data_IF_696172255756
#
_entry.id   IF_696172255756
#
_cell.length_a   1.000
_cell.length_b   1.000
_cell.length_c   1.000
_cell.angle_alpha   90.00
_cell.angle_beta   90.00
_cell.angle_gamma   90.00
#
_symmetry.space_group_name_H-M   'P 1'
#
loop_
_entity.id
_entity.type
_entity.pdbx_description
1 polymer ?
#
# COMPACT_ATOMS: atom_id res chain seq x y z
N UNK A 1 -0.05 -22.56 -20.32
CA UNK A 1 -0.77 -21.74 -19.35
C UNK A 1 -0.23 -21.46 -17.98
N UNK A 2 0.13 -22.02 -17.55
CA UNK A 2 1.26 -21.68 -16.27
C UNK A 2 2.13 -20.56 -16.00
N UNK A 3 3.01 -20.51 -17.24
CA UNK A 3 3.99 -19.08 -17.28
C UNK A 3 3.69 -17.77 -17.11
N UNK A 4 1.74 -18.00 -17.71
CA UNK A 4 0.89 -16.72 -17.76
C UNK A 4 0.90 -16.53 -16.37
N UNK A 5 0.60 -17.04 -15.47
CA UNK A 5 -0.25 -16.93 -14.28
C UNK A 5 0.63 -16.24 -13.05
N UNK A 6 1.83 -16.66 -13.30
CA UNK A 6 3.29 -16.65 -12.29
C UNK A 6 3.79 -14.87 -12.63
N UNK A 7 3.44 -14.12 -13.98
CA UNK A 7 4.14 -12.88 -14.46
C UNK A 7 2.91 -11.96 -13.84
N UNK A 8 1.67 -12.43 -13.14
CA UNK A 8 0.61 -11.72 -13.37
C UNK A 8 1.35 -11.55 -11.17
N UNK A 9 1.29 -12.38 -10.60
CA UNK A 9 1.32 -12.61 -9.03
C UNK A 9 2.38 -11.49 -8.42
N UNK A 10 3.66 -10.71 -9.38
CA UNK A 10 4.34 -9.64 -8.60
C UNK A 10 3.81 -8.43 -9.70
N UNK A 11 2.69 -8.50 -10.43
CA UNK A 11 2.65 -7.13 -11.01
C UNK A 11 1.64 -6.37 -10.29
N UNK A 12 1.98 -4.70 -10.30
CA UNK A 12 0.85 -4.02 -9.62
C UNK A 12 -0.11 -3.65 -10.52
N UNK A 13 -1.56 -2.97 -9.52
CA UNK A 13 -2.25 -2.86 -10.71
C UNK A 13 -2.12 -1.42 -11.74
N UNK A 14 -1.28 -0.46 -11.34
CA UNK A 14 -1.02 0.49 -11.93
C UNK A 14 -0.76 0.17 -13.66
N UNK A 15 0.47 -0.95 -13.65
CA UNK A 15 1.18 -2.05 -14.41
C UNK A 15 -0.03 -2.33 -15.47
N UNK A 16 -1.02 -3.16 -15.18
CA UNK A 16 -1.71 -4.28 -15.35
C UNK A 16 -2.72 -3.20 -16.36
N UNK A 17 -3.13 -2.12 -15.66
CA UNK A 17 -4.48 -1.31 -16.10
C UNK A 17 -3.91 -0.52 -17.49
N UNK A 18 -2.76 0.23 -17.05
CA UNK A 18 -1.89 0.66 -18.33
C UNK A 18 -1.06 -0.28 -19.71
N UNK A 19 -1.40 -1.33 -19.47
CA UNK A 19 -1.46 -2.20 -20.24
C UNK A 19 -2.16 -2.88 -20.85
N UNK A 20 -3.30 -3.36 -20.58
CA UNK A 20 -4.70 -3.69 -20.78
C UNK A 20 -5.19 -2.49 -21.98
N UNK A 21 -5.15 -0.89 -21.06
CA UNK A 21 -5.87 0.18 -21.64
C UNK A 21 -4.35 0.18 -23.47
N UNK A 22 -3.04 0.30 -23.06
CA UNK A 22 -2.65 0.27 -24.63
C UNK A 22 -2.84 -1.24 -25.46
N UNK A 23 -3.19 -2.05 -24.67
CA UNK A 23 -3.32 -3.41 -25.65
C UNK A 23 -4.65 -3.41 -26.42
N UNK A 24 -5.51 -2.82 -25.67
CA UNK A 24 -6.52 -2.05 -26.83
C UNK A 24 -7.18 -1.06 -27.39
N UNK A 25 -6.02 -0.43 -27.54
CA UNK A 25 -5.66 0.96 -28.30
C UNK A 25 -6.52 2.08 -27.68
N UNK A 26 -7.61 1.58 -26.59
CA UNK A 26 -8.27 2.98 -25.91
C UNK A 26 -7.32 3.84 -25.12
N UNK A 27 -8.00 4.88 -25.66
CA UNK A 27 -8.00 6.40 -25.16
C UNK A 27 -8.62 6.59 -23.49
N UNK A 28 -8.26 7.44 -22.75
CA UNK A 28 -8.81 7.24 -21.21
C UNK A 28 -10.41 7.70 -21.67
N UNK A 29 -10.82 8.36 -23.01
CA UNK A 29 -12.37 8.49 -22.96
C UNK A 29 -12.84 7.73 -23.43
N UNK A 30 -12.09 6.61 -24.20
CA UNK A 30 -13.32 5.50 -24.49
C UNK A 30 -13.77 4.49 -23.14
N UNK A 31 -12.29 4.51 -21.84
CA UNK A 31 -12.97 3.86 -20.85
C UNK A 31 -14.47 4.77 -20.32
N UNK A 32 -13.58 5.80 -19.94
CA UNK A 32 -14.54 6.71 -19.36
C UNK A 32 -16.35 6.78 -20.11
N UNK A 33 -16.24 6.70 -21.50
CA UNK A 33 -17.55 6.12 -21.99
C UNK A 33 -18.06 5.21 -21.78
N UNK A 34 -17.48 3.41 -21.81
CA UNK A 34 -17.87 2.41 -21.63
C UNK A 34 -17.96 2.45 -20.31
N UNK A 35 -17.18 3.11 -19.43
CA UNK A 35 -17.74 2.80 -17.62
C UNK A 35 -19.21 3.69 -17.96
N UNK A 36 -19.04 4.75 -18.21
CA UNK A 36 -20.41 5.58 -18.23
C UNK A 36 -21.70 4.88 -18.81
N UNK A 37 -21.16 4.23 -20.00
CA UNK A 37 -23.12 3.06 -20.45
C UNK A 37 -23.30 1.81 -19.56
N UNK A 38 -22.28 2.25 -18.73
CA UNK A 38 -22.58 0.72 -17.19
C UNK A 38 -23.34 1.18 -16.47
N UNK A 39 -23.39 2.66 -15.97
CA UNK A 39 -23.87 3.23 -15.33
C UNK A 39 -23.24 4.03 -14.18
N UNK A 40 -21.68 4.07 -14.35
CA UNK A 40 -20.78 4.82 -13.51
C UNK A 40 -20.19 5.59 -14.25
N UNK A 41 -20.31 6.92 -13.56
CA UNK A 41 -19.70 8.43 -13.94
C UNK A 41 -18.57 8.30 -13.16
N UNK A 42 -17.20 8.32 -14.39
CA UNK A 42 -16.13 8.32 -13.87
C UNK A 42 -15.50 9.49 -14.48
N UNK A 43 -14.52 10.26 -14.20
CA UNK A 43 -14.45 11.19 -15.17
C UNK A 43 -12.69 10.74 -15.82
N UNK A 44 -11.94 11.48 -16.85
CA UNK A 44 -10.90 10.78 -17.49
C UNK A 44 -9.38 10.78 -16.38
N UNK A 45 -9.32 11.81 -15.68
CA UNK A 45 -8.89 12.08 -14.87
C UNK A 45 -8.31 11.21 -13.37
N UNK A 46 -9.17 10.14 -13.02
CA UNK A 46 -9.91 9.61 -12.62
C UNK A 46 -8.77 7.86 -13.28
N UNK A 47 -9.13 7.89 -14.12
CA UNK A 47 -8.89 6.86 -14.66
C UNK A 47 -7.40 7.01 -14.86
N UNK A 48 -7.22 8.47 -14.98
CA UNK A 48 -5.70 8.43 -15.57
C UNK A 48 -4.47 8.64 -13.60
N UNK A 49 -5.06 8.78 -12.95
CA UNK A 49 -4.93 8.28 -11.44
C UNK A 49 -4.95 7.28 -10.94
N UNK A 50 -5.56 6.27 -11.82
CA UNK A 50 -5.72 5.11 -11.38
C UNK A 50 -3.92 4.17 -12.21
N UNK A 51 -4.14 4.92 -13.30
CA UNK A 51 -2.55 4.33 -14.12
C UNK A 51 -1.54 4.82 -13.18
N UNK A 52 -2.21 5.66 -12.57
CA UNK A 52 -0.04 6.09 -11.71
C UNK A 52 -0.17 5.73 -10.62
N UNK A 53 -1.16 4.93 -9.83
CA UNK A 53 -0.91 4.44 -9.05
C UNK A 53 -1.09 5.56 -7.71
N UNK A 54 -1.76 6.21 -7.64
CA UNK A 54 -2.39 7.83 -7.09
C UNK A 54 -3.64 7.32 -6.12
N UNK A 55 -4.47 7.12 -6.65
CA UNK A 55 -5.83 6.57 -6.28
C UNK A 55 -6.44 4.46 -6.70
N UNK A 56 -6.79 4.33 -6.27
CA UNK A 56 -7.30 2.78 -6.42
C UNK A 56 -9.31 2.66 -6.86
N UNK A 57 -9.40 2.15 -7.68
CA UNK A 57 -10.43 1.65 -8.19
C UNK A 57 -11.45 0.87 -7.09
N UNK A 58 -12.18 0.88 -6.68
CA UNK A 58 -13.75 0.22 -5.78
C UNK A 58 -13.37 -1.29 -6.18
N UNK A 59 -13.84 -2.24 -5.79
CA UNK A 59 -14.98 -3.51 -6.04
C UNK A 59 -15.34 -3.57 -7.00
N UNK A 60 -16.28 -2.58 -7.20
CA UNK A 60 -16.84 -2.57 -8.33
C UNK A 60 -16.95 -2.00 -9.48
N UNK A 61 -15.73 -0.82 -8.98
CA UNK A 61 -15.17 -0.09 -10.64
C UNK A 61 -14.22 -1.43 -11.37
N UNK A 62 -13.80 -2.44 -10.57
CA UNK A 62 -12.35 -3.30 -10.94
C UNK A 62 -13.50 -4.24 -11.73
N UNK A 63 -15.12 -4.71 -11.09
CA UNK A 63 -15.65 -6.11 -11.90
C UNK A 63 -15.81 -4.96 -13.41
N UNK A 64 -16.41 -3.79 -13.49
CA UNK A 64 -16.39 -2.75 -14.80
C UNK A 64 -15.69 -3.01 -15.17
N UNK A 65 -14.51 -2.98 -15.09
CA UNK A 65 -13.38 -2.95 -15.51
C UNK A 65 -12.76 -4.28 -16.05
N UNK A 66 -12.90 -5.08 -15.78
CA UNK A 66 -12.51 -6.40 -15.70
C UNK A 66 -13.56 -7.31 -17.49
N UNK A 67 -14.93 -6.60 -17.08
CA UNK A 67 -15.57 -6.77 -18.44
C UNK A 67 -15.24 -5.82 -19.49
N UNK A 68 -14.78 -4.26 -19.15
CA UNK A 68 -14.30 -3.83 -20.12
C UNK A 68 -12.87 -4.32 -20.97
N UNK A 69 -12.18 -4.82 -20.17
CA UNK A 69 -10.79 -5.56 -20.78
C UNK A 69 -10.87 -6.49 -21.36
N UNK A 70 -12.02 -7.50 -20.99
CA UNK A 70 -12.21 -8.95 -20.99
C UNK A 70 -11.03 -9.65 -20.21
N UNK A 71 -11.05 -9.45 -19.23
CA UNK A 71 -9.71 -9.72 -18.26
C UNK A 71 -10.17 -10.08 -16.58
N UNK A 72 -9.54 -11.62 -16.32
CA UNK A 72 -10.36 -11.60 -14.89
C UNK A 72 -9.90 -10.92 -13.75
N UNK A 73 -11.26 -10.96 -13.14
CA UNK A 73 -11.45 -9.86 -12.05
C UNK A 73 -10.55 -9.77 -10.73
N UNK A 74 -10.29 -11.94 -10.51
CA UNK A 74 -9.29 -11.89 -9.31
C UNK A 74 -7.82 -11.47 -9.64
N UNK A 75 -7.62 -10.98 -10.69
CA UNK A 75 -6.13 -11.08 -11.11
C UNK A 75 -6.13 -9.63 -11.09
N UNK A 76 -7.16 -8.30 -11.50
CA UNK A 76 -6.56 -7.10 -10.89
C UNK A 76 -6.80 -6.65 -9.16
N UNK A 77 -7.51 -8.02 -8.68
CA UNK A 77 -8.02 -7.80 -7.10
C UNK A 77 -6.54 -7.98 -6.86
N UNK A 78 -6.22 -8.81 -7.14
CA UNK A 78 -4.53 -9.40 -6.74
C UNK A 78 -3.32 -8.56 -7.35
N UNK A 79 -3.74 -8.20 -8.25
CA UNK A 79 -2.56 -6.82 -8.68
C UNK A 79 -2.70 -5.36 -7.86
N UNK A 80 -4.32 -4.80 -7.43
CA UNK A 80 -4.55 -3.90 -6.52
C UNK A 80 -3.60 -4.51 -4.88
N UNK A 81 -4.35 -5.61 -4.64
CA UNK A 81 -3.23 -6.29 -3.46
C UNK A 81 -1.60 -5.95 -3.27
N UNK A 82 -1.19 -5.71 -4.56
CA UNK A 82 0.03 -5.94 -4.51
C UNK A 82 0.62 -4.53 -4.86
N UNK A 83 -0.13 -3.79 -5.19
CA UNK A 83 0.49 -2.52 -5.46
C UNK A 83 0.25 -1.65 -3.33
N UNK A 84 -0.66 -2.46 -3.09
CA UNK A 84 -0.54 -2.01 -1.36
C UNK A 84 0.46 -2.28 -1.31
N UNK A 85 0.81 -3.49 -1.02
CA UNK A 85 2.25 -4.13 -0.30
C UNK A 85 3.52 -3.07 -0.68
N UNK A 86 3.75 -3.12 -2.04
CA UNK A 86 4.51 -2.53 -2.71
C UNK A 86 4.46 -0.64 -2.53
N UNK A 87 3.54 -0.36 -2.02
CA UNK A 87 3.27 1.25 -1.55
C UNK A 87 3.86 0.98 -0.25
N UNK A 88 3.60 0.06 0.68
CA UNK A 88 3.92 0.06 2.16
C UNK A 88 5.19 -0.46 2.68
N UNK A 89 5.96 -1.27 1.52
CA UNK A 89 7.39 -1.34 1.41
C UNK A 89 8.05 -0.22 0.87
N UNK A 90 8.10 0.29 0.26
CA UNK A 90 8.16 1.88 -0.35
C UNK A 90 7.91 3.01 0.83
N UNK A 91 7.11 3.37 1.30
CA UNK A 91 6.82 3.79 2.63
C UNK A 91 8.23 3.90 3.70
N UNK A 92 7.87 2.53 4.23
CA UNK A 92 9.16 2.10 5.27
C UNK A 92 10.71 2.38 4.43
N UNK A 93 11.00 1.77 3.45
CA UNK A 93 12.47 2.54 2.51
C UNK A 93 12.27 3.89 2.42
N UNK A 94 11.55 4.45 2.32
CA UNK A 94 11.62 5.96 2.31
C UNK A 94 11.58 6.69 3.68
N UNK A 95 11.26 6.20 4.68
CA UNK A 95 11.27 6.66 6.34
C UNK A 95 12.68 6.32 6.63
N UNK A 96 13.20 5.13 6.47
CA UNK A 96 14.62 4.58 6.86
C UNK A 96 15.58 5.48 5.93
N UNK A 97 15.54 5.66 4.82
CA UNK A 97 16.45 6.90 4.15
C UNK A 97 16.40 8.03 4.59
N UNK A 98 15.57 8.52 4.99
CA UNK A 98 15.04 10.04 5.63
C UNK A 98 15.91 9.94 6.47
N UNK A 99 15.90 8.64 7.41
CA UNK A 99 16.08 8.74 8.98
C UNK A 99 18.04 8.61 8.83
N UNK A 100 18.00 7.82 8.03
CA UNK A 100 19.53 7.88 7.55
C UNK A 100 20.09 9.31 6.58
N UNK A 101 19.90 10.02 6.00
CA UNK A 101 19.96 11.21 5.69
C UNK A 101 20.16 12.32 6.79
N UNK A 102 19.08 12.37 7.65
CA UNK A 102 19.29 13.10 8.67
C UNK A 102 20.71 12.77 10.17
N UNK A 103 20.97 11.47 9.80
CA UNK A 103 21.58 11.21 10.80
C UNK A 103 23.28 11.16 10.14
N UNK A 104 23.18 11.61 9.12
CA UNK A 104 24.71 11.06 8.10
C UNK A 104 25.29 9.95 8.76
N UNK A 105 24.07 8.75 9.20
CA UNK A 105 24.72 7.03 8.88
C UNK A 105 24.13 6.70 7.65
N UNK A 106 25.38 5.38 7.59
CA UNK A 106 24.28 4.46 6.50
C UNK A 106 23.76 3.71 7.14
N UNK A 107 22.71 3.05 6.03
CA UNK A 107 21.55 2.62 5.92
C UNK A 107 21.54 1.35 7.07
N UNK A 108 22.40 0.60 6.70
CA UNK A 108 22.46 -0.54 8.10
C UNK A 108 23.08 0.06 9.60
N UNK A 109 23.46 0.97 9.72
CA UNK A 109 23.94 1.74 10.93
C UNK A 109 22.62 2.44 11.17
N UNK A 110 21.84 3.21 10.57
CA UNK A 110 20.14 3.62 10.45
C UNK A 110 19.08 2.62 11.29
N UNK A 111 19.38 1.60 10.69
CA UNK A 111 18.31 0.42 11.14
C UNK A 111 18.55 0.01 12.54
N UNK A 112 19.81 -0.14 12.87
CA UNK A 112 20.31 -0.45 14.27
C UNK A 112 19.77 0.39 15.39
N UNK A 113 20.15 1.89 15.24
CA UNK A 113 19.97 2.53 15.80
C UNK A 113 18.38 2.99 16.16
N UNK A 114 17.55 2.86 15.00
CA UNK A 114 16.20 2.91 15.32
C UNK A 114 16.34 1.65 15.48
N UNK A 115 16.23 0.22 15.93
CA UNK A 115 15.88 -0.82 16.97
C UNK A 115 16.61 -0.09 18.18
N UNK A 116 17.40 0.12 18.50
CA UNK A 116 18.20 0.41 19.58
C UNK A 116 16.98 1.69 20.65
N UNK A 117 16.86 2.25 19.59
CA UNK A 117 15.77 3.61 20.28
C UNK A 117 14.78 2.64 20.72
N UNK A 118 13.72 1.97 19.42
CA UNK A 118 12.94 1.51 19.96
C UNK A 118 12.72 0.76 21.40
N UNK A 119 14.14 0.02 21.41
CA UNK A 119 14.22 -1.25 22.83
C UNK A 119 14.29 -0.31 24.09
N UNK A 120 15.20 0.65 24.05
CA UNK A 120 15.14 2.40 25.12
C UNK A 120 14.14 2.38 25.48
N UNK A 121 13.22 3.06 24.51
CA UNK A 121 11.79 3.20 24.76
C UNK A 121 10.60 1.88 25.41
N UNK A 122 11.15 1.10 25.14
CA UNK A 122 9.98 -0.39 25.61
C UNK A 122 10.70 -0.33 26.71
N UNK A 123 12.13 -0.62 27.32
CA UNK A 123 12.57 -0.87 28.72
C UNK A 123 12.01 0.77 29.34
N UNK A 124 11.96 1.76 28.69
CA UNK A 124 11.36 2.47 29.59
C UNK A 124 9.68 2.78 30.18
N UNK A 125 9.40 2.46 29.24
CA UNK A 125 7.73 2.05 29.13
C UNK A 125 7.24 0.73 30.42
N UNK A 126 8.25 0.12 30.61
CA UNK A 126 8.29 -1.01 31.74
C UNK A 126 8.72 -0.72 32.72
N UNK A 127 9.72 0.19 33.10
CA UNK A 127 10.32 0.94 34.29
C UNK A 127 9.09 1.77 35.08
N UNK A 128 8.26 2.51 33.97
CA UNK A 128 7.21 3.12 34.19
C UNK A 128 5.68 2.47 34.67
N UNK A 129 5.80 1.33 34.36
CA UNK A 129 4.91 0.23 34.34
C UNK A 129 5.01 -0.38 35.83
N UNK A 130 6.96 -0.72 36.35
CA UNK A 130 6.70 -1.36 38.07
C UNK A 130 6.76 -0.26 38.48
N UNK A 131 7.10 0.76 38.41
CA UNK A 131 6.85 2.06 39.18
C UNK A 131 5.24 2.57 39.66
N UNK A 132 4.50 2.47 38.61
CA UNK A 132 2.83 2.44 38.71
C UNK A 132 2.13 1.48 39.66
N UNK A 133 2.55 0.37 39.47
CA UNK A 133 2.12 -0.60 40.03
C UNK A 133 3.27 -0.66 41.40
N UNK A 134 4.43 -0.47 42.19
CA UNK A 134 4.86 -0.50 43.25
C UNK A 134 3.59 0.84 44.02
N UNK A 135 3.37 2.32 43.31
CA UNK A 135 2.94 2.51 43.91
C UNK A 135 1.27 2.67 44.54
N UNK A 136 0.59 1.87 43.14
CA UNK A 136 -0.32 1.18 43.91
C UNK A 136 -0.37 0.23 44.79
N UNK A 137 0.65 -0.64 44.93
CA UNK A 137 0.65 -1.60 45.99
C UNK A 137 1.08 -0.60 47.22
N UNK A 138 1.80 0.13 47.42
CA UNK A 138 2.04 1.14 48.60
C UNK A 138 0.76 1.36 49.31
N UNK A 139 -0.26 2.14 48.39
CA UNK A 139 -1.16 3.17 48.89
C UNK A 139 -2.30 1.88 49.42
N UNK A 140 -2.37 0.72 48.56
CA UNK A 140 -3.31 -0.54 48.94
C UNK A 140 -2.84 -0.91 50.40
N UNK A 141 -1.38 -0.74 51.26
CA UNK A 141 -1.00 -1.16 52.35
C UNK A 141 -1.13 0.08 53.44
N UNK A 142 -1.22 1.06 53.04
CA UNK A 142 -1.57 2.16 53.88
C UNK A 142 -3.31 2.59 54.42
N UNK A 143 -4.18 1.94 53.86
CA UNK A 143 -5.33 1.46 54.18
C UNK A 143 -6.16 0.72 54.55
#
# INVERSE_FOLDING_TARGET
>A
MEENKQVIEERTLEEVLLELRKSKNYTYLDITEKLNQKGTYIEEKIIKRWELGLIYPSTDELYLLSEIYMFPVVDLIQAKNNSYKKGMDSIHYRLIKWFCYFTGASIKIGIIAMYVILFLAFIFALMFFVDCANTYMTVRKSS
#
